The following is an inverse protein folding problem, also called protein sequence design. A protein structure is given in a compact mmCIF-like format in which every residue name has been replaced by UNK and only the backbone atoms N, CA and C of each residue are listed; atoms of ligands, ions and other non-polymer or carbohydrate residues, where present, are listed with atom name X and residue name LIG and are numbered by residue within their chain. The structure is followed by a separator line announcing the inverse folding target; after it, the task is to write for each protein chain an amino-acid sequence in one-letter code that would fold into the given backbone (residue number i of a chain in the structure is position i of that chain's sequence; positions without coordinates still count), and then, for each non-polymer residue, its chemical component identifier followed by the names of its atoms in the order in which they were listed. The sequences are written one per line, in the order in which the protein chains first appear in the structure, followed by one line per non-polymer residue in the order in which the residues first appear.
data_IF_753591734943
#
_entry.id   IF_753591734943
#
_cell.length_a   1.000
_cell.length_b   1.000
_cell.length_c   1.000
_cell.angle_alpha   90.00
_cell.angle_beta   90.00
_cell.angle_gamma   90.00
#
_symmetry.space_group_name_H-M   'P 1'
#
loop_
_entity.id
_entity.type
_entity.pdbx_description
1 polymer ?
#
# COMPACT_ATOMS: atom_id res chain seq x y z
N UNK A 1 -74.40 1.25 -51.37
CA UNK A 1 -74.51 2.50 -51.95
C UNK A 1 -73.22 2.68 -52.12
N UNK A 2 -72.00 2.53 -53.19
CA UNK A 2 -72.15 3.65 -54.33
C UNK A 2 -71.44 4.38 -53.47
N UNK A 3 -69.66 4.40 -54.90
CA UNK A 3 -69.39 4.55 -55.95
C UNK A 3 -68.02 5.08 -55.96
N UNK A 4 -67.07 4.72 -56.37
CA UNK A 4 -66.20 4.70 -57.15
C UNK A 4 -65.36 5.76 -57.64
N UNK A 5 -64.16 5.88 -58.20
CA UNK A 5 -63.41 6.63 -59.57
C UNK A 5 -62.61 7.61 -59.19
N UNK A 6 -61.65 7.92 -59.73
CA UNK A 6 -61.10 7.40 -60.99
C UNK A 6 -59.77 8.26 -61.46
N UNK A 7 -58.56 7.39 -61.37
CA UNK A 7 -57.47 7.70 -62.44
C UNK A 7 -57.15 9.39 -63.05
N UNK A 8 -55.85 9.40 -62.63
CA UNK A 8 -55.21 9.98 -63.78
C UNK A 8 -53.85 10.38 -63.41
N UNK A 9 -52.72 9.88 -64.44
CA UNK A 9 -51.40 9.81 -65.02
C UNK A 9 -51.25 11.67 -65.51
N UNK A 10 -50.17 12.05 -65.02
CA UNK A 10 -49.06 12.45 -66.09
C UNK A 10 -47.97 12.96 -65.89
N UNK A 11 -46.57 12.51 -66.26
CA UNK A 11 -45.46 13.51 -66.88
C UNK A 11 -44.17 14.05 -65.78
N UNK A 12 -43.53 13.13 -66.09
CA UNK A 12 -42.01 13.69 -66.06
C UNK A 12 -41.89 14.83 -65.78
N UNK A 13 -41.04 15.17 -65.16
CA UNK A 13 -39.82 15.90 -64.33
C UNK A 13 -38.41 15.54 -64.34
N UNK A 14 -37.09 15.37 -64.84
CA UNK A 14 -36.27 15.10 -64.45
C UNK A 14 -35.58 16.13 -63.88
N UNK A 15 -35.43 16.37 -62.30
CA UNK A 15 -34.17 17.22 -62.33
C UNK A 15 -32.74 16.67 -61.38
N UNK A 16 -31.97 16.82 -62.02
CA UNK A 16 -30.48 16.26 -61.30
C UNK A 16 -30.65 17.17 -60.45
N UNK A 17 -30.29 16.96 -59.14
CA UNK A 17 -29.69 17.85 -57.64
C UNK A 17 -28.24 16.81 -57.43
N UNK A 18 -27.27 17.52 -57.36
CA UNK A 18 -26.52 17.08 -57.30
C UNK A 18 -25.88 17.34 -55.57
N UNK A 19 -25.73 15.90 -55.43
CA UNK A 19 -26.05 15.77 -53.26
C UNK A 19 -24.43 16.04 -53.15
N UNK A 20 -24.19 16.83 -52.66
CA UNK A 20 -22.91 16.93 -51.85
C UNK A 20 -22.61 16.41 -50.75
N UNK A 21 -21.82 15.76 -50.55
CA UNK A 21 -21.53 14.69 -49.67
C UNK A 21 -20.59 15.28 -48.42
N UNK A 22 -21.29 16.18 -47.43
CA UNK A 22 -20.66 16.77 -46.08
C UNK A 22 -20.26 15.03 -45.55
N UNK A 23 -18.96 15.05 -45.54
CA UNK A 23 -18.11 14.04 -45.03
C UNK A 23 -17.96 14.40 -43.55
N UNK A 24 -19.15 13.58 -42.29
CA UNK A 24 -18.94 13.72 -41.01
C UNK A 24 -17.47 12.88 -41.13
N UNK A 25 -16.57 14.00 -40.55
CA UNK A 25 -15.61 13.41 -40.20
C UNK A 25 -16.07 12.99 -38.73
N UNK A 26 -16.26 11.39 -38.29
CA UNK A 26 -16.15 11.23 -36.65
C UNK A 26 -14.82 11.25 -36.29
N UNK A 27 -14.32 12.18 -35.81
CA UNK A 27 -13.34 12.35 -34.55
C UNK A 27 -13.53 10.72 -33.53
N UNK A 28 -13.46 9.89 -34.18
CA UNK A 28 -12.57 8.68 -33.23
C UNK A 28 -12.28 8.90 -31.76
N UNK A 29 -12.80 9.26 -31.26
CA UNK A 29 -12.60 9.38 -29.45
C UNK A 29 -11.51 8.14 -29.25
N UNK A 30 -10.64 7.77 -28.99
CA UNK A 30 -10.20 6.16 -28.93
C UNK A 30 -10.38 6.37 -27.29
N UNK A 31 -10.80 5.01 -26.78
CA UNK A 31 -11.67 5.05 -25.61
C UNK A 31 -9.56 5.12 -25.06
N UNK A 32 -9.58 5.73 -24.11
CA UNK A 32 -8.23 5.62 -22.81
C UNK A 32 -8.65 4.43 -22.27
N UNK A 33 -7.41 3.47 -22.45
CA UNK A 33 -7.59 2.06 -21.93
C UNK A 33 -8.01 2.78 -20.45
N UNK A 34 -8.71 2.44 -19.77
CA UNK A 34 -9.61 2.25 -18.68
C UNK A 34 -8.19 1.64 -18.12
N UNK A 35 -7.38 2.14 -17.08
CA UNK A 35 -6.83 1.48 -16.16
C UNK A 35 -7.07 0.53 -15.11
N UNK A 36 -6.88 -0.72 -15.46
CA UNK A 36 -7.67 -1.95 -14.58
C UNK A 36 -7.57 -1.62 -12.91
N UNK A 37 -8.74 -1.61 -12.37
CA UNK A 37 -8.78 -1.37 -11.41
C UNK A 37 -7.80 -2.63 -10.67
N UNK A 38 -7.36 -1.64 -9.60
CA UNK A 38 -6.39 -2.51 -8.87
C UNK A 38 -6.60 -2.24 -6.97
N UNK A 39 -6.29 -3.91 -6.68
CA UNK A 39 -6.84 -3.75 -5.04
C UNK A 39 -5.30 -3.43 -4.46
N UNK A 40 -5.54 -2.45 -2.90
CA UNK A 40 -4.06 -2.29 -2.64
C UNK A 40 -4.24 -2.70 -1.06
N UNK A 41 -3.34 -2.92 -0.26
CA UNK A 41 -3.52 -2.93 0.91
C UNK A 41 -2.05 -2.43 1.43
N UNK A 42 -1.98 -1.63 2.13
CA UNK A 42 -1.25 -0.53 3.12
C UNK A 42 -1.33 -0.86 4.66
N UNK A 43 0.19 -1.61 4.61
CA UNK A 43 0.33 -1.74 6.17
C UNK A 43 1.53 -0.70 6.95
N UNK A 44 0.82 -0.14 7.89
CA UNK A 44 1.67 0.81 8.45
C UNK A 44 2.59 0.37 9.26
N UNK A 45 3.43 1.29 9.65
CA UNK A 45 5.05 1.09 10.75
C UNK A 45 4.91 1.06 11.99
N UNK A 46 6.02 0.77 13.14
CA UNK A 46 5.40 0.81 14.60
C UNK A 46 4.76 2.12 15.05
N UNK A 47 3.93 1.91 15.78
CA UNK A 47 4.05 3.38 16.43
C UNK A 47 2.39 3.99 15.71
N UNK A 48 2.71 3.69 14.70
CA UNK A 48 1.52 4.18 13.33
C UNK A 48 0.00 3.19 13.60
N UNK A 49 -0.92 3.78 12.68
CA UNK A 49 -2.44 3.05 12.29
C UNK A 49 -2.39 3.11 11.13
N UNK A 50 -3.39 2.66 10.59
CA UNK A 50 -4.05 3.25 8.96
C UNK A 50 -4.28 4.58 9.08
N UNK A 51 -4.55 5.26 9.47
CA UNK A 51 -4.50 6.87 9.45
C UNK A 51 -3.24 7.50 8.72
N UNK A 52 -2.17 7.05 8.43
CA UNK A 52 -0.60 7.90 8.26
C UNK A 52 -1.03 7.46 6.35
N UNK A 53 -1.84 6.61 6.10
CA UNK A 53 -2.45 5.88 4.40
C UNK A 53 -3.29 7.18 3.90
N UNK A 54 -3.98 7.76 4.96
CA UNK A 54 -5.07 8.74 4.03
C UNK A 54 -5.24 9.32 2.99
N UNK A 55 -3.73 10.12 2.91
CA UNK A 55 -3.38 10.69 2.00
C UNK A 55 -3.31 10.14 0.59
N UNK A 56 -2.34 8.92 0.46
CA UNK A 56 -1.92 8.05 -0.83
C UNK A 56 -3.98 7.08 -0.89
N UNK A 57 -4.21 6.93 0.10
CA UNK A 57 -5.26 5.95 -0.02
C UNK A 57 -6.93 6.84 -1.18
N UNK A 58 -6.78 8.65 -0.75
CA UNK A 58 -7.54 8.91 -1.40
C UNK A 58 -7.36 9.71 -2.86
N UNK A 59 -6.22 9.22 -2.96
CA UNK A 59 -5.43 9.73 -4.15
C UNK A 59 -5.46 8.51 -5.20
N UNK A 60 -5.33 7.27 -4.84
CA UNK A 60 -5.57 5.76 -5.31
C UNK A 60 -7.33 5.75 -5.44
N UNK A 61 -7.64 6.22 -4.27
CA UNK A 61 -8.86 5.95 -4.87
C UNK A 61 -9.65 6.84 -5.78
N UNK A 62 -9.68 8.09 -5.83
CA UNK A 62 -9.78 8.88 -6.69
C UNK A 62 -9.39 8.68 -7.75
N UNK A 63 -8.20 7.66 -8.19
CA UNK A 63 -8.16 7.34 -9.56
C UNK A 63 -8.97 5.74 -9.69
N UNK A 64 -9.59 5.11 -9.12
CA UNK A 64 -10.92 4.49 -9.41
C UNK A 64 -10.35 2.79 -8.64
N UNK A 65 -9.13 3.11 -7.64
CA UNK A 65 -8.40 2.06 -7.28
C UNK A 65 -9.46 1.27 -5.80
N UNK A 66 -9.30 0.43 -5.26
CA UNK A 66 -9.67 -0.20 -4.26
C UNK A 66 -8.74 -0.44 -3.56
N UNK A 67 -8.76 0.61 -2.06
CA UNK A 67 -7.90 0.82 -1.17
C UNK A 67 -7.92 0.20 0.44
N UNK A 68 -7.29 -0.74 1.35
CA UNK A 68 -7.44 -1.14 2.25
C UNK A 68 -6.40 -0.89 3.45
N UNK A 69 -6.30 0.44 4.23
CA UNK A 69 -5.47 0.85 5.30
C UNK A 69 -5.64 0.40 6.70
N UNK A 70 -5.16 -1.14 6.64
CA UNK A 70 -5.77 -1.45 8.34
C UNK A 70 -5.08 -0.90 9.29
N UNK A 71 -5.28 -0.64 10.46
CA UNK A 71 -4.70 -0.47 11.71
C UNK A 71 -4.19 -1.98 12.30
N UNK A 72 -3.29 -2.14 12.80
CA UNK A 72 -3.41 -3.60 13.37
C UNK A 72 -3.13 -3.46 15.03
N UNK A 73 -3.49 -4.61 15.69
CA UNK A 73 -4.32 -4.62 16.76
C UNK A 73 -3.13 -4.03 18.03
N UNK A 74 -3.84 -3.24 19.00
CA UNK A 74 -2.95 -2.56 20.23
C UNK A 74 -2.69 -1.16 20.03
N UNK A 75 -2.79 -0.82 18.48
CA UNK A 75 -1.73 0.36 18.20
C UNK A 75 -2.96 1.45 17.09
N UNK A 76 -2.58 3.27 16.85
CA UNK A 76 -3.76 3.66 16.44
C UNK A 76 -5.19 4.08 17.34
N UNK A 77 -6.43 4.08 16.39
CA UNK A 77 -7.41 3.53 16.98
C UNK A 77 -7.59 2.19 17.62
N UNK A 78 -7.24 1.22 17.82
CA UNK A 78 -7.44 -0.02 18.40
C UNK A 78 -6.44 -0.14 19.37
N UNK A 79 -5.92 1.07 19.02
CA UNK A 79 -4.74 1.27 20.97
C UNK A 79 -5.77 0.53 22.55
N UNK A 80 -7.18 1.09 22.53
CA UNK A 80 -7.98 0.00 23.81
C UNK A 80 -7.79 -1.49 23.71
N UNK A 81 -7.19 -2.00 22.56
CA UNK A 81 -7.05 -3.33 22.63
C UNK A 81 -5.78 -3.80 23.20
N UNK A 82 -4.61 -2.35 23.88
CA UNK A 82 -3.16 -3.11 23.99
C UNK A 82 -3.32 -4.30 24.78
N UNK A 83 -2.65 -5.16 24.85
CA UNK A 83 -2.34 -6.36 25.59
C UNK A 83 -0.94 -7.02 25.55
N UNK A 84 -0.45 -7.65 26.88
CA UNK A 84 0.93 -8.39 26.91
C UNK A 84 0.99 -9.55 26.24
N UNK A 85 -0.21 -9.76 25.51
CA UNK A 85 -0.54 -11.04 24.99
C UNK A 85 -0.22 -10.87 22.97
N UNK A 86 -0.57 -9.37 22.80
CA UNK A 86 -0.14 -9.17 21.54
C UNK A 86 1.49 -9.40 20.88
N UNK A 87 1.70 -10.19 20.01
CA UNK A 87 2.67 -11.00 19.68
C UNK A 87 2.90 -10.52 17.61
N UNK A 88 4.11 -11.08 16.92
CA UNK A 88 3.99 -10.73 15.83
C UNK A 88 3.06 -11.60 14.82
N UNK A 89 2.64 -13.03 15.40
CA UNK A 89 1.43 -13.49 14.80
C UNK A 89 0.19 -12.84 15.10
N UNK A 90 -0.32 -12.50 15.99
CA UNK A 90 -1.72 -11.34 15.95
C UNK A 90 -1.58 -10.63 14.92
N UNK A 91 -0.85 -9.59 14.50
CA UNK A 91 -0.67 -8.60 13.50
C UNK A 91 -0.39 -9.40 12.47
N UNK A 92 -0.08 -10.39 11.60
CA UNK A 92 0.30 -11.20 10.79
C UNK A 92 -1.63 -11.89 10.84
N UNK A 93 -2.37 -12.16 11.77
CA UNK A 93 -3.75 -12.51 11.96
C UNK A 93 -4.48 -10.98 11.26
N UNK A 94 -3.98 -9.99 11.67
CA UNK A 94 -4.91 -8.79 11.30
C UNK A 94 -5.29 -8.62 10.29
N UNK A 95 -3.47 -8.78 9.33
CA UNK A 95 -3.30 -8.68 7.42
C UNK A 95 -4.38 -9.65 6.73
N UNK A 96 -3.86 -11.19 7.37
CA UNK A 96 -4.16 -12.09 6.76
C UNK A 96 -6.29 -12.16 6.88
N UNK A 97 -6.93 -11.79 7.56
CA UNK A 97 -8.23 -11.82 8.02
C UNK A 97 -8.62 -10.50 7.22
N UNK A 98 -8.17 -9.87 7.26
CA UNK A 98 -8.45 -8.51 6.12
C UNK A 98 -9.20 -9.03 4.73
N UNK A 99 -7.56 -9.40 4.05
CA UNK A 99 -7.56 -10.46 3.04
C UNK A 99 -8.47 -11.32 2.81
N UNK A 100 -8.75 -12.16 3.73
CA UNK A 100 -9.58 -13.43 3.46
C UNK A 100 -11.30 -12.22 3.63
N UNK A 101 -12.11 -11.84 4.58
CA UNK A 101 -12.94 -11.54 4.77
C UNK A 101 -13.64 -10.63 3.90
N UNK A 102 -12.32 -10.29 3.34
CA UNK A 102 -13.01 -9.02 2.22
C UNK A 102 -13.06 -9.80 0.91
N UNK A 103 -12.66 -10.58 0.80
CA UNK A 103 -12.01 -11.63 -0.68
C UNK A 103 -11.18 -10.95 -1.44
N UNK A 104 -10.26 -10.38 -1.14
CA UNK A 104 -9.27 -9.80 -1.72
C UNK A 104 -8.51 -10.56 -2.47
N UNK A 105 -8.27 -10.42 -4.07
CA UNK A 105 -7.32 -10.87 -5.00
C UNK A 105 -6.72 -10.19 -5.76
N UNK A 106 -5.53 -10.16 -6.29
CA UNK A 106 -4.55 -9.15 -7.28
C UNK A 106 -4.11 -7.81 -6.39
N UNK A 107 -3.50 -8.45 -4.97
CA UNK A 107 -3.36 -7.47 -4.49
C UNK A 107 -2.02 -6.76 -4.44
N UNK A 108 -1.69 -5.60 -5.09
CA UNK A 108 -0.64 -4.83 -4.45
C UNK A 108 -0.60 -5.01 -3.06
N UNK A 109 0.61 -5.58 -2.20
CA UNK A 109 0.69 -5.40 -0.79
C UNK A 109 2.05 -4.21 -0.54
N UNK A 110 1.47 -3.18 0.31
CA UNK A 110 2.74 -2.14 0.44
C UNK A 110 2.71 -2.48 1.97
N UNK A 111 4.01 -2.51 2.33
CA UNK A 111 4.93 -2.83 3.55
C UNK A 111 5.48 -1.94 4.13
N UNK A 112 4.99 -0.70 4.94
CA UNK A 112 6.04 0.52 5.37
C UNK A 112 6.77 -0.18 7.12
N UNK A 113 8.27 0.08 7.20
CA UNK A 113 9.13 -0.13 8.36
C UNK A 113 8.98 -1.44 8.94
N UNK A 114 8.27 -1.49 10.39
CA UNK A 114 8.09 -2.39 11.02
C UNK A 114 7.13 -3.32 10.21
N UNK A 115 6.10 -3.04 9.64
CA UNK A 115 5.06 -3.80 8.73
C UNK A 115 5.64 -4.99 7.78
N UNK A 116 7.12 -4.52 7.34
CA UNK A 116 7.87 -5.37 6.75
C UNK A 116 7.99 -7.00 7.71
N UNK A 117 7.71 -6.80 8.81
CA UNK A 117 7.50 -8.14 9.78
C UNK A 117 6.30 -8.77 9.21
N UNK A 118 5.25 -8.35 9.92
CA UNK A 118 4.01 -8.86 9.65
C UNK A 118 3.58 -9.24 8.50
N UNK A 119 3.70 -7.96 7.32
CA UNK A 119 3.63 -8.00 5.69
C UNK A 119 4.70 -9.28 5.03
N UNK A 120 5.83 -9.88 5.47
CA UNK A 120 6.19 -10.91 4.71
C UNK A 120 5.94 -11.98 5.64
N UNK A 121 5.16 -12.18 6.59
CA UNK A 121 4.67 -13.34 7.17
C UNK A 121 3.51 -13.39 6.62
N UNK A 122 2.47 -12.66 6.38
CA UNK A 122 1.24 -13.06 5.90
C UNK A 122 0.82 -13.29 4.50
N UNK A 123 2.38 -12.99 3.88
CA UNK A 123 2.30 -13.81 2.30
C UNK A 123 2.46 -15.20 2.63
N UNK A 124 2.52 -16.03 3.35
CA UNK A 124 2.80 -17.28 3.38
C UNK A 124 1.92 -17.67 3.57
N UNK A 125 0.72 -16.83 3.75
CA UNK A 125 -0.59 -18.25 4.27
C UNK A 125 -1.95 -17.41 2.69
N UNK A 126 -1.26 -15.86 1.93
CA UNK A 126 -1.67 -15.85 1.28
C UNK A 126 -1.11 -15.45 -0.19
N UNK A 127 -0.12 -16.06 -0.59
CA UNK A 127 0.77 -16.36 -1.46
C UNK A 127 -0.38 -16.06 -2.78
N UNK A 128 -1.32 -16.91 -3.64
CA UNK A 128 -2.30 -16.97 -4.05
C UNK A 128 -3.35 -15.60 -4.51
N UNK A 129 -2.87 -14.99 -3.04
CA UNK A 129 -3.91 -13.55 -3.00
C UNK A 129 -3.10 -12.01 -3.70
N UNK A 130 -1.63 -12.19 -3.79
CA UNK A 130 -1.02 -11.14 -4.01
C UNK A 130 -0.01 -11.26 -5.52
N UNK A 131 -0.37 -10.12 -6.28
CA UNK A 131 -0.13 -10.11 -7.42
C UNK A 131 1.11 -9.46 -7.21
N UNK A 132 1.53 -8.25 -6.33
CA UNK A 132 2.76 -7.65 -6.15
C UNK A 132 2.88 -7.43 -4.65
N UNK A 133 4.65 -7.15 -4.31
CA UNK A 133 4.40 -6.25 -3.09
C UNK A 133 5.65 -5.73 -3.31
N UNK A 134 5.20 -4.05 -2.34
CA UNK A 134 6.04 -3.16 -2.00
C UNK A 134 6.57 -3.00 -0.76
N UNK A 135 7.91 -3.03 -0.54
CA UNK A 135 8.83 -2.84 0.73
C UNK A 135 8.81 -1.34 1.14
N UNK A 136 7.94 -0.31 1.19
CA UNK A 136 8.20 1.12 1.81
C UNK A 136 8.96 1.58 2.64
N UNK A 137 10.39 1.25 2.64
CA UNK A 137 10.95 1.94 3.99
C UNK A 137 11.44 1.03 4.72
N UNK A 138 11.21 -0.24 4.75
CA UNK A 138 10.78 -1.27 5.55
C UNK A 138 11.82 -2.80 5.90
N UNK A 139 11.70 -3.12 6.71
CA UNK A 139 12.69 -4.53 7.58
C UNK A 139 12.16 -5.25 6.19
N UNK A 140 13.36 -6.43 5.87
CA UNK A 140 13.01 -7.16 4.94
C UNK A 140 13.86 -7.98 5.80
N UNK A 141 12.82 -9.33 6.66
CA UNK A 141 13.05 -10.05 7.59
C UNK A 141 13.79 -11.14 7.04
N UNK A 142 14.57 -11.86 7.74
CA UNK A 142 14.22 -13.38 7.31
C UNK A 142 14.33 -14.50 7.93
N UNK A 143 14.30 -15.71 7.74
CA UNK A 143 13.69 -16.40 8.36
C UNK A 143 14.31 -16.84 10.07
N UNK A 144 13.57 -17.26 11.03
CA UNK A 144 13.95 -17.15 12.47
C UNK A 144 14.23 -15.54 13.36
N UNK A 145 14.46 -14.69 12.70
CA UNK A 145 14.87 -12.87 12.96
C UNK A 145 13.96 -12.54 13.55
N UNK A 146 13.83 -11.80 14.94
CA UNK A 146 13.21 -10.57 15.71
C UNK A 146 13.57 -9.27 15.67
N UNK A 147 12.39 -8.44 15.13
CA UNK A 147 12.72 -6.91 15.54
C UNK A 147 13.33 -6.67 16.24
N UNK A 148 13.48 -7.15 18.01
CA UNK A 148 14.92 -7.06 18.37
C UNK A 148 16.10 -7.25 18.23
N UNK A 149 16.25 -8.35 17.33
CA UNK A 149 17.85 -8.55 17.01
C UNK A 149 18.51 -7.15 15.74
N UNK A 150 17.81 -6.23 15.10
CA UNK A 150 17.45 -5.05 14.15
C UNK A 150 17.50 -3.79 15.17
N UNK A 151 17.32 -3.67 16.62
CA UNK A 151 17.42 -2.72 17.68
C UNK A 151 18.66 -2.58 18.00
N UNK A 152 18.89 -1.28 18.43
CA UNK A 152 20.21 -0.47 19.00
C UNK A 152 20.25 -1.11 20.32
N UNK A 153 21.05 -1.66 21.06
CA UNK A 153 21.60 -1.94 22.14
C UNK A 153 20.97 -1.19 23.50
N UNK A 154 20.73 0.14 23.42
CA UNK A 154 19.83 1.24 24.73
C UNK A 154 18.25 0.54 23.87
N UNK A 155 17.83 0.43 23.19
CA UNK A 155 16.36 -0.08 22.33
C UNK A 155 15.90 -1.51 23.05
N UNK A 156 16.72 -2.41 22.94
CA UNK A 156 16.97 -3.45 23.37
C UNK A 156 16.63 -3.85 24.95
N UNK A 157 17.78 -3.06 25.31
CA UNK A 157 17.75 -2.81 26.96
C UNK A 157 16.23 -2.25 27.51
N UNK A 158 15.93 -1.10 26.85
CA UNK A 158 14.77 -0.70 27.18
C UNK A 158 13.72 -1.39 27.45
N UNK A 159 13.56 -2.03 26.12
CA UNK A 159 12.40 -2.97 26.03
C UNK A 159 12.47 -4.59 26.61
N UNK A 160 13.73 -4.65 27.27
CA UNK A 160 13.55 -5.89 28.39
C UNK A 160 13.34 -5.16 29.43
N UNK A 161 13.49 -4.26 30.15
CA UNK A 161 13.18 -3.85 31.18
C UNK A 161 12.06 -3.48 31.32
N UNK A 162 11.16 -2.51 29.86
CA UNK A 162 9.19 -2.35 30.18
C UNK A 162 8.83 -3.86 30.33
N UNK A 163 9.08 -5.11 29.63
CA UNK A 163 8.86 -6.05 29.42
C UNK A 163 8.71 -6.64 30.84
N UNK A 164 10.04 -6.75 31.75
CA UNK A 164 10.25 -6.98 33.14
C UNK A 164 9.56 -6.59 34.57
N UNK A 165 8.87 -5.49 33.74
CA UNK A 165 8.22 -4.27 34.85
C UNK A 165 6.85 -4.58 33.98
N UNK A 166 6.18 -5.58 33.50
CA UNK A 166 5.20 -6.07 32.76
C UNK A 166 4.27 -4.89 32.34
N UNK A 167 5.39 -4.25 31.46
CA UNK A 167 4.45 -2.89 30.15
C UNK A 167 3.94 -4.02 28.99
N UNK A 168 2.70 -3.68 28.71
CA UNK A 168 2.22 -3.92 27.30
C UNK A 168 2.70 -3.49 26.13
N UNK A 169 3.38 -2.35 26.05
CA UNK A 169 3.48 -1.59 25.05
C UNK A 169 4.68 -0.21 25.25
N UNK A 170 5.52 0.01 24.54
CA UNK A 170 6.40 1.27 24.54
C UNK A 170 5.79 2.20 23.84
N UNK A 171 6.11 3.37 24.12
CA UNK A 171 5.69 4.55 23.78
C UNK A 171 6.47 5.04 22.59
N UNK A 172 5.76 5.63 22.01
CA UNK A 172 6.26 6.14 20.60
C UNK A 172 7.59 6.99 20.73
N UNK A 173 8.21 7.41 19.45
CA UNK A 173 9.42 8.51 19.40
C UNK A 173 8.29 9.68 19.15
N UNK A 174 9.01 11.10 18.73
CA UNK A 174 8.44 12.26 18.32
C UNK A 174 8.90 11.67 16.39
N UNK A 175 7.87 12.48 16.29
CA UNK A 175 7.86 12.74 14.29
C UNK A 175 8.95 12.98 14.07
N UNK A 176 9.74 13.66 14.81
CA UNK A 176 10.80 14.32 14.40
C UNK A 176 11.95 13.54 14.06
N UNK A 177 12.02 12.32 14.67
CA UNK A 177 13.10 11.21 15.03
C UNK A 177 12.68 10.45 13.19
N UNK A 178 11.19 10.35 12.99
CA UNK A 178 11.22 9.77 11.78
C UNK A 178 11.60 10.54 10.20
N UNK A 179 12.33 11.71 10.70
CA UNK A 179 12.55 13.03 9.88
C UNK A 179 11.10 13.62 9.05
N UNK A 180 9.77 13.22 9.60
CA UNK A 180 8.93 13.79 9.05
C UNK A 180 8.77 15.34 8.47
N UNK A 181 8.19 15.41 7.74
CA UNK A 181 8.59 17.43 7.49
C UNK A 181 7.89 18.32 8.18
N UNK A 182 8.56 19.28 8.84
CA UNK A 182 8.01 20.05 9.85
C UNK A 182 6.42 20.74 10.14
N UNK A 183 5.93 20.62 8.73
CA UNK A 183 4.78 21.13 8.90
C UNK A 183 3.52 19.96 9.15
N UNK A 184 3.74 18.71 9.29
CA UNK A 184 3.49 17.77 9.29
C UNK A 184 3.65 17.19 10.77
N UNK A 185 4.69 17.23 11.94
CA UNK A 185 5.06 16.87 12.84
C UNK A 185 4.17 16.96 13.83
N UNK A 186 3.51 17.85 14.06
CA UNK A 186 2.15 17.86 15.08
C UNK A 186 1.31 17.00 15.14
N UNK A 187 0.86 17.04 13.70
CA UNK A 187 0.00 16.01 13.81
C UNK A 187 0.36 14.58 13.63
N UNK A 188 1.35 14.62 13.10
CA UNK A 188 1.65 13.00 13.02
C UNK A 188 2.17 12.58 14.88
N UNK A 189 2.86 13.24 15.67
CA UNK A 189 2.45 13.37 17.51
C UNK A 189 1.44 13.14 18.03
N UNK A 190 0.38 13.68 17.14
CA UNK A 190 -0.75 13.60 17.97
C UNK A 190 -1.66 12.37 17.31
N UNK A 191 -1.27 11.51 16.82
CA UNK A 191 -1.79 10.33 16.16
C UNK A 191 -0.85 9.35 16.72
N UNK A 192 0.77 9.21 16.94
CA UNK A 192 1.44 7.96 17.47
C UNK A 192 0.59 7.55 18.66
N UNK A 193 0.64 6.10 18.59
CA UNK A 193 0.15 5.40 20.11
C UNK A 193 1.43 4.41 20.37
N UNK A 194 1.08 3.91 21.34
CA UNK A 194 2.34 2.47 22.24
C UNK A 194 2.48 1.45 21.00
N UNK A 195 3.91 1.27 20.64
CA UNK A 195 3.88 0.01 20.02
C UNK A 195 3.74 -1.82 20.84
N UNK A 196 2.62 -2.47 20.79
CA UNK A 196 3.67 -3.84 21.51
C UNK A 196 4.91 -4.26 21.77
N UNK A 197 4.89 -5.02 23.29
CA UNK A 197 6.38 -5.60 22.76
C UNK A 197 6.42 -6.43 22.69
N UNK A 198 5.75 -7.62 22.51
CA UNK A 198 5.66 -8.90 22.35
C UNK A 198 5.86 -9.21 20.56
N UNK A 199 5.79 -7.89 20.05
CA UNK A 199 5.70 -8.03 18.21
C UNK A 199 7.18 -7.91 17.99
N UNK A 200 8.21 -7.48 18.75
CA UNK A 200 9.68 -7.63 18.63
C UNK A 200 10.42 -8.37 19.06
N UNK A 201 9.48 -8.79 19.92
CA UNK A 201 10.45 -10.44 20.55
C UNK A 201 10.18 -11.66 20.08
N UNK A 202 8.89 -12.22 19.04
CA UNK A 202 8.94 -13.37 18.70
C UNK A 202 9.49 -13.58 17.39
N UNK A 203 9.92 -14.29 16.82
CA UNK A 203 10.62 -14.98 15.41
C UNK A 203 10.17 -15.06 14.48
N UNK A 204 10.27 -14.45 13.68
CA UNK A 204 9.42 -14.58 12.04
C UNK A 204 9.58 -16.04 11.59
N UNK A 205 8.71 -16.59 11.16
CA UNK A 205 8.40 -17.84 9.82
C UNK A 205 8.05 -17.61 9.07
N UNK A 206 9.50 -17.88 8.28
CA UNK A 206 9.08 -17.62 6.89
C UNK A 206 9.88 -19.23 5.74
N UNK A 207 8.85 -19.15 4.64
CA UNK A 207 9.71 -20.37 3.88
C UNK A 207 9.51 -20.05 2.57
N UNK A 208 9.67 -18.78 2.11
CA UNK A 208 10.02 -18.24 1.26
C UNK A 208 9.02 -18.23 0.09
N UNK A 209 8.13 -17.78 0.70
CA UNK A 209 6.85 -17.44 -0.02
C UNK A 209 6.85 -16.16 -0.47
N UNK A 210 7.55 -14.83 0.08
CA UNK A 210 7.37 -13.59 -0.96
C UNK A 210 8.52 -13.52 -1.71
N UNK A 211 9.45 -14.47 -1.78
CA UNK A 211 10.13 -14.67 -3.56
C UNK A 211 9.33 -15.11 -4.88
N UNK A 212 8.62 -15.93 -4.45
CA UNK A 212 7.86 -16.22 -5.54
C UNK A 212 6.44 -15.44 -5.99
N UNK A 213 6.42 -13.97 -5.24
CA UNK A 213 5.32 -13.05 -5.75
C UNK A 213 6.04 -12.59 -6.87
N UNK A 214 5.38 -12.25 -7.98
CA UNK A 214 5.88 -11.72 -9.35
C UNK A 214 6.58 -10.55 -9.23
N UNK A 215 6.28 -9.67 -8.41
CA UNK A 215 6.33 -8.16 -8.96
C UNK A 215 6.44 -7.85 -7.75
N UNK A 216 8.35 -7.66 -6.83
CA UNK A 216 8.75 -7.26 -6.38
C UNK A 216 9.48 -5.56 -6.37
N UNK A 217 9.12 -5.16 -5.39
CA UNK A 217 9.91 -3.52 -5.55
C UNK A 217 10.41 -3.46 -3.97
N UNK A 218 10.97 -2.39 -3.90
CA UNK A 218 11.69 -1.72 -2.97
C UNK A 218 11.94 -0.11 -2.84
N UNK A 219 11.11 0.80 -2.40
CA UNK A 219 11.69 1.79 -1.64
C UNK A 219 12.20 2.51 -0.58
N UNK A 220 13.62 3.32 -0.95
CA UNK A 220 13.97 3.74 0.32
C UNK A 220 13.87 5.57 0.22
N UNK A 221 13.46 5.83 1.53
CA UNK A 221 13.58 7.17 1.75
C UNK A 221 15.07 7.46 2.23
N UNK A 222 16.07 8.64 1.25
CA UNK A 222 17.49 8.73 1.71
C UNK A 222 17.61 9.09 2.86
N UNK A 223 17.00 10.13 3.26
CA UNK A 223 16.99 11.05 4.48
C UNK A 223 17.05 10.20 6.26
N UNK A 224 16.61 9.56 5.58
CA UNK A 224 16.13 8.85 7.12
C UNK A 224 17.21 7.69 7.04
N UNK A 225 18.66 7.68 8.21
CA UNK A 225 19.36 7.02 8.59
C UNK A 225 18.94 5.64 9.20
N UNK A 226 18.70 4.56 7.98
CA UNK A 226 18.63 3.03 9.05
C UNK A 226 19.81 2.27 8.26
N UNK A 227 20.53 1.71 8.25
CA UNK A 227 21.49 0.86 8.03
C UNK A 227 20.91 -0.49 7.69
N UNK A 228 19.42 -0.85 8.45
CA UNK A 228 18.84 -2.01 8.00
C UNK A 228 18.23 -2.02 6.36
N UNK A 229 17.79 -0.74 6.34
CA UNK A 229 16.90 -0.60 5.14
C UNK A 229 18.02 0.12 3.72
N UNK A 230 18.95 0.30 4.16
CA UNK A 230 20.39 0.62 2.72
C UNK A 230 20.72 -0.79 2.84
N UNK A 231 21.48 -1.76 3.63
CA UNK A 231 21.50 -3.20 3.23
C UNK A 231 19.95 -3.67 2.08
N UNK A 232 18.92 -3.86 2.69
CA UNK A 232 17.78 -4.16 1.90
C UNK A 232 17.59 -3.39 0.46
N UNK A 233 17.97 -2.21 0.18
CA UNK A 233 18.58 -1.67 -0.43
C UNK A 233 18.83 -1.90 -1.82
N UNK A 234 20.60 -2.52 -1.13
CA UNK A 234 22.15 -2.85 -1.50
C UNK A 234 21.22 -4.09 -2.41
N UNK A 235 20.70 -4.79 -1.26
CA UNK A 235 20.51 -6.42 -1.56
C UNK A 235 19.63 -6.29 -2.96
N UNK A 236 18.32 -6.32 -2.45
CA UNK A 236 17.10 -5.85 -3.91
C UNK A 236 18.22 -4.75 -5.41
N UNK A 237 18.74 -4.64 -5.09
CA UNK A 237 19.51 -4.31 -6.62
C UNK A 237 20.60 -5.01 -6.86
N UNK A 238 21.27 -5.94 -6.52
CA UNK A 238 21.57 -7.03 -7.06
C UNK A 238 20.80 -8.19 -7.99
N UNK A 239 19.42 -8.71 -7.30
CA UNK A 239 18.12 -8.76 -7.65
C UNK A 239 17.90 -8.50 -8.93
N UNK A 240 17.54 -8.71 -10.25
CA UNK A 240 16.89 -8.42 -11.24
C UNK A 240 15.07 -8.46 -11.32
N UNK A 241 14.83 -9.59 -10.27
CA UNK A 241 13.61 -9.61 -10.02
C UNK A 241 13.07 -8.61 -9.33
N UNK A 242 13.60 -7.93 -8.77
CA UNK A 242 13.19 -6.46 -8.11
C UNK A 242 13.56 -5.27 -8.71
N UNK A 243 12.79 -4.39 -8.54
CA UNK A 243 12.29 -2.96 -8.79
C UNK A 243 12.89 -1.81 -7.52
N UNK A 244 13.61 -1.26 -7.72
CA UNK A 244 14.25 -0.06 -6.65
C UNK A 244 13.94 1.56 -7.21
N UNK A 245 13.78 2.08 -6.07
CA UNK A 245 13.40 3.51 -6.14
C UNK A 245 13.69 4.04 -4.87
N UNK A 246 13.91 5.52 -4.86
CA UNK A 246 14.48 6.23 -4.08
C UNK A 246 14.30 7.69 -3.85
N UNK A 247 13.49 7.38 -2.56
CA UNK A 247 12.74 8.55 -2.03
C UNK A 247 13.81 10.08 -1.80
N UNK A 248 13.91 10.58 -2.32
CA UNK A 248 15.23 11.49 -2.21
C UNK A 248 14.71 13.17 -1.65
N UNK A 249 12.97 13.36 -1.39
CA UNK A 249 12.51 14.81 -1.04
C UNK A 249 12.11 14.49 0.05
N UNK A 250 12.24 13.43 1.63
CA UNK A 250 11.43 13.24 2.37
C UNK A 250 11.99 12.33 3.32
N UNK A 251 11.59 11.96 4.75
CA UNK A 251 11.87 11.61 5.56
C UNK A 251 11.50 9.68 5.76
N UNK A 252 11.02 9.32 6.68
CA UNK A 252 11.05 7.93 6.95
C UNK A 252 9.54 7.62 6.80
N UNK A 253 8.39 8.71 6.89
CA UNK A 253 6.97 8.97 6.58
C UNK A 253 6.28 9.18 5.31
N UNK A 254 7.43 8.54 4.03
CA UNK A 254 6.88 9.12 2.83
C UNK A 254 5.54 9.02 2.26
N UNK A 255 4.89 8.44 2.94
CA UNK A 255 2.87 8.72 2.87
C UNK A 255 2.64 9.61 3.14
N UNK A 256 3.31 10.50 4.15
CA UNK A 256 2.63 11.39 5.03
C UNK A 256 3.24 12.69 4.21
N UNK A 257 4.93 12.04 3.98
CA UNK A 257 5.61 13.72 3.06
C UNK A 257 5.45 14.01 1.44
N UNK A 258 5.51 12.76 0.78
CA UNK A 258 5.13 13.18 -0.51
C UNK A 258 3.86 11.65 -1.11
N UNK A 259 3.16 11.94 -0.83
CA UNK A 259 1.60 11.25 -1.06
C UNK A 259 1.76 11.10 -2.61
N UNK A 260 1.92 12.42 -3.59
CA UNK A 260 1.49 11.90 -4.87
C UNK A 260 2.80 11.12 -5.05
N UNK A 261 3.90 11.30 -5.42
CA UNK A 261 4.96 10.72 -5.80
C UNK A 261 5.04 9.52 -5.09
N UNK A 262 4.69 9.00 -4.20
CA UNK A 262 4.27 7.56 -3.73
C UNK A 262 3.09 7.20 -4.47
N UNK A 263 2.01 7.89 -4.76
CA UNK A 263 0.99 7.05 -5.26
C UNK A 263 1.51 6.56 -6.57
N UNK A 264 2.18 7.57 -7.06
CA UNK A 264 2.22 7.33 -8.67
C UNK A 264 3.12 6.02 -8.45
N UNK A 265 4.11 5.88 -7.96
CA UNK A 265 5.25 4.74 -8.18
C UNK A 265 4.62 3.58 -7.69
N UNK A 266 3.70 3.70 -6.92
CA UNK A 266 2.57 2.23 -6.67
C UNK A 266 1.90 2.03 -7.77
N UNK A 267 1.67 3.02 -8.49
CA UNK A 267 0.86 2.41 -9.75
C UNK A 267 1.35 2.10 -10.83
N UNK A 268 3.05 2.19 -10.99
CA UNK A 268 3.79 1.93 -11.80
C UNK A 268 4.19 0.58 -11.82
N UNK A 269 4.23 0.28 -10.13
CA UNK A 269 5.05 -1.49 -10.15
C UNK A 269 3.92 -2.09 -9.86
N UNK A 270 2.98 -2.20 -9.90
CA UNK A 270 0.92 -2.84 -9.01
C UNK A 270 0.98 -3.22 -10.29
#
# INVERSE_FOLDING_TARGET
MSETNDLSMTRRGVLVSAAASAGTAALGTTPALAQSRKTFVLVHGAWHGGWCWRRVADLLEKKGHKVFAPTLTGVGERSHLMSKDINLDTHVTDIVNLMKWEDLRDICLVVHAYGGWPGSAAIEHTLDRISSIVWLDAFKPEDGQRGFDFASEFSRKALLEAVARGEAGRPAPKAEAFFVNEKDRAWVDSKLTSQPNGVALQPIKLTGARDKVAKKTYIRAVKYPQPAFDNALAECKTDRTWRTFEATGCGHDVMVDAPEWLTDTLLQVS
#
